data_IF_705518007889
#
_entry.id   IF_705518007889
#
_cell.length_a   1.000
_cell.length_b   1.000
_cell.length_c   1.000
_cell.angle_alpha   90.00
_cell.angle_beta   90.00
_cell.angle_gamma   90.00
#
_symmetry.space_group_name_H-M   'P 1'
#
loop_
_entity.id
_entity.type
_entity.pdbx_description
1 polymer ?
#
# COMPACT_ATOMS: atom_id res chain seq x y z
N UNK A 1 -4.21 1.59 -4.87
CA UNK A 1 -3.44 2.43 -4.97
C UNK A 1 -3.34 2.99 -6.31
N UNK A 2 -2.56 1.87 -6.94
CA UNK A 2 -2.39 1.73 -8.28
C UNK A 2 -3.26 2.40 -9.38
N UNK A 3 -4.38 2.29 -9.19
CA UNK A 3 -5.39 2.61 -10.41
C UNK A 3 -5.88 3.90 -9.58
N UNK A 4 -5.81 4.36 -8.52
CA UNK A 4 -5.97 5.93 -7.82
C UNK A 4 -4.93 6.73 -8.79
N UNK A 5 -3.58 6.27 -8.09
CA UNK A 5 -2.38 6.98 -9.19
C UNK A 5 -2.65 7.20 -10.68
N UNK A 6 -3.01 5.78 -11.45
CA UNK A 6 -2.72 5.77 -12.58
C UNK A 6 -4.11 7.15 -13.01
N UNK A 7 -5.10 7.42 -12.36
CA UNK A 7 -6.15 8.58 -12.73
C UNK A 7 -5.91 9.72 -12.59
N UNK A 8 -4.48 10.10 -11.84
CA UNK A 8 -3.96 11.45 -11.32
C UNK A 8 -4.68 11.87 -9.98
N UNK A 9 -3.96 11.23 -9.57
CA UNK A 9 -4.22 11.77 -8.00
C UNK A 9 -3.53 12.71 -7.91
N UNK A 10 -3.52 14.43 -6.83
CA UNK A 10 -2.38 15.06 -6.69
C UNK A 10 -1.86 15.39 -5.26
N UNK A 11 -2.88 14.40 -4.42
CA UNK A 11 -2.74 14.27 -3.23
C UNK A 11 -1.66 13.20 -2.09
N UNK A 12 -0.94 13.17 -1.68
CA UNK A 12 -0.42 11.62 -1.02
C UNK A 12 -0.81 11.53 0.94
N UNK A 13 -0.90 10.53 1.44
CA UNK A 13 -1.17 10.81 2.87
C UNK A 13 0.42 11.52 3.65
N UNK A 14 0.61 11.43 4.51
CA UNK A 14 1.70 11.85 5.57
C UNK A 14 2.39 10.67 6.07
N UNK A 15 1.53 9.84 6.62
CA UNK A 15 2.30 8.60 6.95
C UNK A 15 3.08 7.97 6.93
N UNK A 16 3.86 6.99 7.60
CA UNK A 16 4.59 5.69 7.55
C UNK A 16 3.94 4.51 7.25
N UNK A 17 4.44 3.55 6.75
CA UNK A 17 4.12 2.23 7.06
C UNK A 17 4.56 1.26 6.17
N UNK A 18 4.36 -0.02 6.89
CA UNK A 18 5.23 -1.41 6.23
C UNK A 18 4.94 -1.91 5.35
N UNK A 19 5.40 -2.24 4.22
CA UNK A 19 5.00 -2.94 3.01
C UNK A 19 5.33 -4.08 2.56
N UNK A 20 4.93 -5.25 1.87
CA UNK A 20 5.76 -6.62 1.23
C UNK A 20 4.60 -6.79 0.27
N UNK A 21 5.55 -7.82 -0.28
CA UNK A 21 5.27 -8.38 -1.42
C UNK A 21 4.02 -9.40 -1.33
N UNK A 22 3.03 -9.92 -2.03
CA UNK A 22 2.33 -10.53 -1.49
C UNK A 22 2.73 -11.96 -1.88
N UNK A 23 4.04 -12.41 -2.45
CA UNK A 23 4.26 -13.80 -3.05
C UNK A 23 5.05 -14.21 -1.89
N UNK A 24 6.44 -13.14 -1.22
CA UNK A 24 7.05 -12.90 0.43
C UNK A 24 6.26 -13.71 0.89
N UNK A 25 4.72 -12.89 1.40
CA UNK A 25 3.40 -13.47 1.78
C UNK A 25 3.06 -14.74 2.10
N UNK A 26 3.28 -15.27 0.78
CA UNK A 26 3.04 -16.67 0.71
C UNK A 26 3.89 -17.63 1.20
N UNK A 27 5.36 -17.65 0.36
CA UNK A 27 6.37 -18.07 0.76
C UNK A 27 6.52 -18.11 2.40
N UNK A 28 6.90 -17.20 3.21
CA UNK A 28 6.46 -16.80 4.32
C UNK A 28 5.76 -17.91 5.25
N UNK A 29 4.21 -17.70 4.64
CA UNK A 29 3.54 -18.75 5.00
C UNK A 29 3.64 -20.09 5.07
N UNK A 30 3.78 -20.84 3.79
CA UNK A 30 4.15 -22.27 3.20
C UNK A 30 5.73 -22.73 4.09
N UNK A 31 6.56 -21.90 4.29
CA UNK A 31 8.31 -22.11 5.03
C UNK A 31 7.57 -22.05 6.39
N UNK A 32 6.57 -21.42 7.62
CA UNK A 32 6.60 -21.43 8.51
C UNK A 32 5.14 -23.15 8.88
N UNK A 33 4.84 -23.42 7.79
CA UNK A 33 3.63 -24.54 8.08
C UNK A 33 4.74 -25.53 7.63
N UNK A 34 5.78 -25.50 7.06
CA UNK A 34 6.59 -26.83 7.39
C UNK A 34 7.78 -26.39 8.09
N UNK A 35 7.75 -26.19 8.94
CA UNK A 35 8.46 -25.67 10.63
C UNK A 35 8.19 -26.09 11.54
N UNK A 36 9.01 -26.92 12.53
CA UNK A 36 8.34 -27.31 13.71
C UNK A 36 7.91 -25.87 14.90
N UNK A 37 7.90 -24.29 13.86
CA UNK A 37 7.50 -23.42 15.08
C UNK A 37 5.78 -23.24 15.07
N UNK A 38 5.64 -23.68 16.57
CA UNK A 38 3.95 -23.53 16.79
C UNK A 38 3.29 -22.17 17.78
N UNK A 39 2.38 -22.03 17.86
CA UNK A 39 1.60 -20.97 18.77
C UNK A 39 2.47 -19.29 18.68
N UNK A 40 2.68 -19.09 17.57
CA UNK A 40 3.79 -18.04 17.32
C UNK A 40 2.61 -16.74 16.36
N UNK A 41 3.04 -15.87 16.81
CA UNK A 41 3.39 -14.68 15.85
C UNK A 41 4.06 -14.06 14.95
N UNK A 42 4.11 -13.69 13.50
CA UNK A 42 4.88 -13.37 12.89
C UNK A 42 4.37 -12.02 11.90
N UNK A 43 5.24 -11.09 12.39
CA UNK A 43 4.90 -10.01 11.07
C UNK A 43 5.68 -9.63 9.89
N UNK A 44 4.98 -10.09 8.94
CA UNK A 44 5.82 -10.28 7.55
C UNK A 44 5.62 -8.76 6.49
N UNK A 45 6.84 -8.16 6.80
CA UNK A 45 7.26 -6.82 6.13
C UNK A 45 8.46 -6.52 5.65
N UNK A 46 8.41 -6.13 4.89
CA UNK A 46 9.72 -6.34 3.80
C UNK A 46 10.89 -4.66 4.39
N UNK A 47 9.26 -3.40 4.25
CA UNK A 47 10.40 -2.40 3.96
C UNK A 47 9.00 -1.22 4.68
N UNK A 48 9.76 -0.82 5.64
CA UNK A 48 8.94 0.13 6.67
C UNK A 48 9.41 2.24 5.80
N UNK A 49 8.16 2.14 4.65
CA UNK A 49 8.57 3.37 4.01
C UNK A 49 7.31 4.62 3.49
N UNK A 50 7.44 5.90 3.34
CA UNK A 50 6.87 7.10 3.58
C UNK A 50 5.71 6.68 2.31
N UNK A 51 4.04 6.83 2.93
CA UNK A 51 3.56 6.74 1.37
C UNK A 51 3.68 8.01 0.61
N UNK A 52 4.58 9.14 1.04
CA UNK A 52 5.44 9.59 -0.25
C UNK A 52 6.04 8.99 -1.27
N UNK A 53 6.98 8.31 -0.68
CA UNK A 53 8.38 7.31 -1.65
C UNK A 53 7.12 6.34 -2.24
N UNK A 54 6.48 5.94 -1.68
CA UNK A 54 5.49 4.61 -2.74
C UNK A 54 4.53 5.54 -3.72
N UNK A 55 3.93 6.49 -3.17
CA UNK A 55 3.31 7.28 -4.49
C UNK A 55 4.41 7.60 -5.96
N UNK A 56 5.24 8.32 -5.52
CA UNK A 56 6.07 8.53 -6.45
C UNK A 56 7.30 6.78 -7.13
N UNK A 57 7.14 6.21 -6.62
CA UNK A 57 7.99 4.96 -7.08
C UNK A 57 6.36 4.32 -8.22
N UNK A 58 5.30 4.33 -8.07
CA UNK A 58 4.31 3.60 -8.39
C UNK A 58 3.94 4.89 -9.55
N UNK A 59 3.79 6.13 -9.20
CA UNK A 59 3.67 7.67 -10.46
C UNK A 59 4.34 6.99 -11.80
N UNK A 60 5.80 6.77 -11.28
CA UNK A 60 7.35 7.02 -12.12
C UNK A 60 7.19 5.53 -12.60
N UNK A 61 6.74 4.31 -12.12
CA UNK A 61 6.23 3.21 -12.96
C UNK A 61 5.65 2.97 -13.93
N UNK A 62 4.63 3.96 -13.36
CA UNK A 62 3.40 3.94 -14.44
C UNK A 62 3.45 5.20 -15.34
N UNK A 63 4.52 5.92 -15.50
CA UNK A 63 4.25 6.92 -16.01
C UNK A 63 3.66 8.34 -16.56
N UNK A 64 3.46 8.18 -15.02
CA UNK A 64 1.69 9.14 -14.91
C UNK A 64 2.25 10.45 -13.70
N UNK A 65 2.10 11.69 -13.81
CA UNK A 65 2.63 13.18 -13.18
C UNK A 65 2.39 12.53 -11.73
N UNK A 66 3.91 12.64 -11.14
CA UNK A 66 3.78 12.37 -9.26
C UNK A 66 3.12 13.38 -8.42
N UNK A 67 2.09 12.53 -7.34
CA UNK A 67 1.23 13.40 -6.52
C UNK A 67 2.45 14.71 -6.13
N UNK A 68 2.20 15.79 -5.74
CA UNK A 68 3.13 17.25 -5.76
C UNK A 68 2.43 17.72 -3.95
N UNK A 69 1.42 16.89 -3.73
CA UNK A 69 0.71 18.17 -2.56
C UNK A 69 0.39 16.77 -1.05
N UNK A 70 0.69 17.10 0.08
CA UNK A 70 0.76 16.41 0.95
C UNK A 70 -1.06 16.47 1.74
N UNK A 71 -1.79 15.24 1.68
CA UNK A 71 -2.54 15.60 2.35
C UNK A 71 -2.81 15.54 3.83
N UNK A 72 -3.01 16.95 4.20
CA UNK A 72 -2.78 17.23 5.56
C UNK A 72 -4.26 16.66 6.47
N UNK A 73 -4.29 16.69 7.28
CA UNK A 73 -5.43 16.49 8.76
C UNK A 73 -6.81 17.20 8.23
N UNK A 74 -6.43 18.13 7.98
CA UNK A 74 -7.73 19.53 7.55
C UNK A 74 -8.15 18.63 6.29
N UNK A 75 -7.21 19.18 5.08
CA UNK A 75 -7.91 18.38 3.66
C UNK A 75 -8.75 17.15 3.90
N UNK A 76 -8.11 16.06 4.71
CA UNK A 76 -8.23 14.67 4.92
C UNK A 76 -9.78 14.82 5.42
N UNK A 77 -10.60 15.79 6.18
CA UNK A 77 -11.60 15.79 7.06
C UNK A 77 -12.73 16.48 6.42
N UNK A 78 -12.07 17.72 4.80
CA UNK A 78 -13.08 17.85 3.97
C UNK A 78 -13.36 17.01 3.49
N UNK A 79 -12.52 16.16 2.75
CA UNK A 79 -12.31 14.51 2.03
C UNK A 79 -13.16 13.97 1.95
N UNK A 80 -13.08 13.33 3.59
CA UNK A 80 -14.24 12.30 3.73
C UNK A 80 -15.74 12.60 3.94
N UNK A 81 -15.82 14.08 4.21
CA UNK A 81 -16.93 14.52 4.55
C UNK A 81 -17.63 14.80 3.28
N UNK A 82 -16.98 15.50 1.99
CA UNK A 82 -17.29 15.65 0.55
C UNK A 82 -17.47 14.02 0.31
N UNK A 83 -16.90 13.23 0.45
CA UNK A 83 -17.24 11.65 -0.20
C UNK A 83 -18.44 11.39 0.68
N UNK A 84 -18.73 11.53 1.82
CA UNK A 84 -19.85 11.10 2.23
C UNK A 84 -21.00 11.57 1.63
N UNK A 85 -20.86 12.63 1.50
CA UNK A 85 -22.42 13.52 1.08
C UNK A 85 -22.51 12.79 -0.48
N UNK A 86 -21.57 12.92 -1.06
CA UNK A 86 -21.46 12.31 -2.70
C UNK A 86 -21.87 11.15 -3.13
N UNK A 87 -21.52 10.27 -1.40
CA UNK A 87 -22.05 8.90 -1.27
C UNK A 87 -23.52 9.06 -1.47
N UNK A 88 -24.20 8.92 -0.34
CA UNK A 88 -25.68 9.79 0.04
C UNK A 88 -26.36 10.15 -1.25
N UNK A 89 -25.53 10.63 -2.19
CA UNK A 89 -26.59 11.56 -3.44
C UNK A 89 -26.39 10.37 -4.44
N UNK A 90 -25.53 9.96 -4.51
CA UNK A 90 -25.14 8.85 -5.71
C UNK A 90 -25.39 7.32 -5.43
N UNK A 91 -25.87 7.07 -4.08
CA UNK A 91 -25.91 5.61 -3.77
C UNK A 91 -24.68 4.72 -3.86
N UNK A 92 -23.70 5.15 -3.82
CA UNK A 92 -22.33 4.61 -3.76
C UNK A 92 -21.62 4.36 -2.69
N UNK A 93 -20.80 3.34 -2.64
CA UNK A 93 -20.00 3.00 -1.15
C UNK A 93 -18.89 4.32 -1.15
N UNK A 94 -18.97 4.31 -0.02
CA UNK A 94 -18.00 5.50 0.33
C UNK A 94 -16.36 5.48 0.23
N UNK A 95 -15.69 5.86 -1.21
CA UNK A 95 -14.90 5.65 -1.04
C UNK A 95 -13.37 6.19 -0.17
N UNK A 96 -13.75 6.88 0.67
CA UNK A 96 -12.47 7.28 1.83
C UNK A 96 -13.38 7.49 2.77
N UNK A 97 -12.79 6.90 3.62
CA UNK A 97 -12.74 7.00 5.46
C UNK A 97 -12.39 7.79 6.26
N UNK A 98 -12.86 8.22 7.43
CA UNK A 98 -12.34 9.11 8.15
C UNK A 98 -11.29 7.99 9.06
N UNK A 99 -11.51 6.94 9.12
CA UNK A 99 -10.74 5.52 9.43
C UNK A 99 -9.34 5.54 8.55
N UNK A 100 -9.59 5.18 7.37
CA UNK A 100 -8.28 5.36 6.40
C UNK A 100 -7.64 6.85 6.38
N UNK A 101 -8.06 7.97 6.36
CA UNK A 101 -7.21 9.19 6.89
C UNK A 101 -6.73 9.16 8.19
N UNK A 102 -6.80 8.78 9.32
CA UNK A 102 -6.36 8.61 10.41
C UNK A 102 -5.08 7.56 10.32
N UNK A 103 -5.40 6.32 9.92
CA UNK A 103 -4.45 5.72 9.61
C UNK A 103 -3.29 6.04 8.47
N UNK A 104 -3.88 6.47 7.72
CA UNK A 104 -2.68 6.87 6.63
C UNK A 104 -1.47 7.99 6.43
N UNK A 105 -2.25 9.00 7.92
CA UNK A 105 -1.09 9.79 8.53
C UNK A 105 -0.41 9.48 10.03
N UNK A 106 -0.47 8.27 9.90
CA UNK A 106 0.07 7.72 11.08
C UNK A 106 1.36 7.24 10.54
N UNK A 107 2.66 7.23 11.73
CA UNK A 107 3.93 6.57 11.36
C UNK A 107 3.25 5.12 12.15
N UNK A 108 4.17 4.04 11.26
CA UNK A 108 4.02 2.53 11.61
C UNK A 108 4.92 1.83 11.12
N UNK A 109 5.85 1.25 12.02
CA UNK A 109 7.18 0.69 11.82
C UNK A 109 7.23 -0.61 12.30
N UNK A 110 7.18 -1.34 11.47
CA UNK A 110 7.13 -2.77 11.79
C UNK A 110 8.85 -3.77 12.11
N UNK A 111 8.79 -4.69 12.34
CA UNK A 111 9.84 -5.18 12.60
C UNK A 111 10.04 -6.58 12.12
N UNK A 112 10.54 -7.33 10.90
CA UNK A 112 11.05 -8.12 10.30
C UNK A 112 11.43 -9.36 10.86
N UNK A 113 12.35 -8.89 12.11
CA UNK A 113 13.13 -9.77 12.27
C UNK A 113 13.24 -11.02 12.45
N UNK A 114 12.20 -11.54 13.73
CA UNK A 114 11.26 -12.47 13.78
C UNK A 114 11.40 -13.52 13.07
N UNK A 115 10.15 -13.15 12.03
CA UNK A 115 9.90 -13.83 10.87
C UNK A 115 11.36 -14.17 10.06
N UNK A 116 12.39 -13.40 9.79
CA UNK A 116 13.75 -13.22 8.59
C UNK A 116 14.59 -14.36 9.79
N UNK A 117 14.67 -14.60 10.75
CA UNK A 117 15.31 -15.40 11.69
C UNK A 117 14.49 -17.13 11.47
N UNK A 118 13.21 -17.00 11.63
CA UNK A 118 12.39 -18.46 11.59
C UNK A 118 12.68 -18.97 10.03
N UNK A 119 12.43 -18.02 9.13
CA UNK A 119 12.57 -18.82 7.44
C UNK A 119 13.78 -18.56 6.99
N UNK A 120 14.94 -17.70 7.33
CA UNK A 120 15.88 -17.44 6.23
C UNK A 120 15.76 -16.93 5.17
N UNK A 121 14.21 -16.21 5.44
CA UNK A 121 14.42 -15.81 3.58
C UNK A 121 14.42 -14.06 3.65
N UNK A 122 14.73 -13.90 2.91
CA UNK A 122 14.87 -12.46 2.06
C UNK A 122 13.73 -12.00 1.43
N UNK A 123 13.48 -10.99 1.58
CA UNK A 123 11.96 -10.12 1.11
C UNK A 123 12.47 -9.40 -0.04
N UNK A 124 11.73 -9.29 -0.93
CA UNK A 124 11.56 -8.19 -2.22
C UNK A 124 11.77 -6.69 -1.38
N UNK A 125 12.54 -6.13 -2.07
CA UNK A 125 12.34 -4.33 -1.67
C UNK A 125 11.06 -4.29 -2.31
N UNK A 126 10.38 -3.02 -1.88
CA UNK A 126 8.98 -2.70 -2.55
C UNK A 126 9.45 -1.54 -3.32
N UNK A 127 10.29 -1.63 -4.03
CA UNK A 127 10.47 -0.94 -5.41
C UNK A 127 9.72 -2.17 -6.44
N UNK A 128 11.27 -2.89 -6.30
CA UNK A 128 10.91 -4.09 -7.41
C UNK A 128 9.34 -4.53 -7.24
N UNK A 129 8.42 -4.70 -6.03
CA UNK A 129 7.53 -5.06 -6.01
C UNK A 129 6.22 -4.18 -6.46
N UNK A 130 6.48 -2.87 -6.55
CA UNK A 130 6.09 -1.76 -7.50
C UNK A 130 6.05 -2.09 -8.70
N UNK A 131 7.07 -2.01 -9.28
CA UNK A 131 7.50 -2.37 -10.75
C UNK A 131 6.71 -3.63 -11.54
N UNK A 132 7.29 -4.67 -10.73
CA UNK A 132 6.83 -5.53 -10.96
C UNK A 132 4.39 -5.53 -10.97
N UNK A 133 4.19 -4.72 -9.90
CA UNK A 133 2.55 -5.03 -10.01
C UNK A 133 2.47 -3.87 -11.27
N UNK A 134 2.93 -2.97 -11.23
CA UNK A 134 2.57 -1.79 -12.75
C UNK A 134 2.84 -2.97 -14.05
N UNK A 135 3.62 -3.97 -14.08
CA UNK A 135 3.78 -4.67 -14.96
C UNK A 135 2.40 -5.57 -15.72
N UNK A 136 2.04 -6.01 -14.13
CA UNK A 136 0.82 -6.65 -14.12
C UNK A 136 -0.67 -5.65 -14.40
N UNK A 137 -0.64 -4.60 -14.01
CA UNK A 137 -1.78 -3.65 -14.14
C UNK A 137 -1.95 -3.30 -15.46
N UNK A 138 -0.80 -3.09 -16.01
CA UNK A 138 -0.56 -2.76 -17.22
C UNK A 138 -1.33 -3.42 -18.14
N UNK A 139 -0.74 -4.58 -17.98
CA UNK A 139 -1.35 -6.06 -18.91
C UNK A 139 -2.77 -6.33 -18.62
N UNK A 140 -3.02 -6.19 -17.35
CA UNK A 140 -4.57 -6.23 -17.19
C UNK A 140 -5.52 -5.64 -17.48
N UNK A 141 -4.84 -3.85 -17.76
CA UNK A 141 -5.88 -2.91 -18.20
C UNK A 141 -6.15 -2.85 -19.79
N UNK A 142 -4.29 -3.14 -20.50
CA UNK A 142 -4.40 -3.05 -21.90
C UNK A 142 -4.83 -4.75 -22.88
N UNK A 143 -4.78 -5.48 -22.11
CA UNK A 143 -5.11 -6.61 -22.35
C UNK A 143 -6.56 -6.77 -22.54
N UNK A 144 -7.54 -6.03 -22.50
CA UNK A 144 -9.14 -5.99 -22.37
C UNK A 144 -9.49 -5.22 -23.50
N UNK A 145 -8.52 -4.54 -24.42
CA UNK A 145 -8.60 -3.79 -25.28
C UNK A 145 -8.87 -4.31 -26.14
#
# INVERSE_FOLDING_TARGET
IFSTIYKGVKFYPRGTNGFVDVNDVVTAMITLMKSDVSGERFIVNSENIPYQRLFEWIANALHVKTPKYKAGKFLGEAGWRFSKILSLLNGRPQTITKSAIKTSNRYYVYSNSKVRQATGMQMMSVKQSVEKTVEMFISDHYGKM
#
